data_IF_500301328761
#
_entry.id   IF_500301328761
#
_cell.length_a   1.000
_cell.length_b   1.000
_cell.length_c   1.000
_cell.angle_alpha   90.00
_cell.angle_beta   90.00
_cell.angle_gamma   90.00
#
_symmetry.space_group_name_H-M   'P 1'
#
loop_
_entity.id
_entity.type
_entity.pdbx_description
1 polymer ?
#
# COMPACT_ATOMS: atom_id res chain seq x y z
N UNK A 1 -15.17 -13.08 12.37
CA UNK A 1 -14.22 -12.76 12.04
C UNK A 1 -13.45 -14.04 11.44
N UNK A 2 -13.03 -15.10 12.25
CA UNK A 2 -12.49 -16.17 12.29
C UNK A 2 -13.22 -17.34 11.82
N UNK A 3 -14.90 -17.25 12.30
CA UNK A 3 -15.63 -17.96 11.46
C UNK A 3 -15.86 -17.54 9.81
N UNK A 4 -15.89 -16.05 9.56
CA UNK A 4 -16.12 -15.79 7.93
C UNK A 4 -14.72 -15.98 7.02
N UNK A 5 -13.47 -16.57 7.81
CA UNK A 5 -12.27 -16.91 7.25
C UNK A 5 -12.01 -17.49 6.58
N UNK A 6 -12.33 -18.81 6.44
CA UNK A 6 -12.46 -19.65 5.44
C UNK A 6 -13.45 -19.14 3.88
N UNK A 7 -14.43 -18.62 4.57
CA UNK A 7 -15.27 -17.80 2.99
C UNK A 7 -14.50 -16.75 2.62
N UNK A 8 -13.63 -16.41 3.16
CA UNK A 8 -13.03 -15.21 2.44
C UNK A 8 -12.13 -15.44 1.59
N UNK A 9 -11.35 -16.38 2.17
CA UNK A 9 -10.00 -17.33 1.63
C UNK A 9 -10.62 -18.11 0.32
N UNK A 10 -11.79 -18.45 0.32
CA UNK A 10 -12.64 -19.15 -0.51
C UNK A 10 -12.95 -18.52 -2.19
N UNK A 11 -13.43 -17.09 -1.56
CA UNK A 11 -13.88 -16.35 -2.52
C UNK A 11 -12.75 -15.05 -3.25
N UNK A 12 -11.24 -15.16 -2.37
CA UNK A 12 -10.48 -14.37 -3.29
C UNK A 12 -9.98 -15.43 -4.05
N UNK A 13 -9.70 -17.05 -3.51
CA UNK A 13 -9.46 -17.92 -4.88
C UNK A 13 -10.11 -18.10 -6.00
N UNK A 14 -11.45 -18.38 -5.75
CA UNK A 14 -12.29 -18.52 -6.76
C UNK A 14 -12.03 -17.05 -8.00
N UNK A 15 -11.59 -15.82 -7.42
CA UNK A 15 -11.61 -14.16 -7.86
C UNK A 15 -10.52 -14.63 -8.86
N UNK A 16 -9.44 -15.40 -8.24
CA UNK A 16 -7.99 -15.76 -8.59
C UNK A 16 -8.49 -16.52 -10.07
N UNK A 17 -9.09 -17.14 -9.91
CA UNK A 17 -9.30 -18.95 -11.01
C UNK A 17 -9.86 -17.97 -11.95
N UNK A 18 -10.92 -16.88 -11.77
CA UNK A 18 -11.68 -16.10 -12.57
C UNK A 18 -10.80 -14.86 -13.57
N UNK A 19 -9.75 -14.83 -12.37
CA UNK A 19 -8.87 -13.81 -13.36
C UNK A 19 -7.78 -14.43 -13.69
N UNK A 20 -7.53 -15.42 -14.02
CA UNK A 20 -6.21 -16.16 -14.38
C UNK A 20 -6.63 -16.57 -16.09
N UNK A 21 -8.00 -16.67 -15.86
CA UNK A 21 -8.69 -17.47 -17.34
C UNK A 21 -8.53 -15.96 -18.44
N UNK A 22 -8.42 -14.76 -18.00
CA UNK A 22 -8.37 -13.32 -18.28
C UNK A 22 -6.94 -12.81 -18.50
N UNK A 23 -5.62 -13.52 -17.93
CA UNK A 23 -4.88 -13.09 -17.64
C UNK A 23 -4.49 -11.92 -16.97
N UNK A 24 -5.64 -11.19 -15.94
CA UNK A 24 -5.61 -10.39 -15.04
C UNK A 24 -5.33 -11.32 -13.09
N UNK A 25 -4.91 -9.90 -12.66
CA UNK A 25 -4.35 -10.54 -11.46
C UNK A 25 -5.56 -10.11 -10.15
N UNK A 26 -5.20 -10.29 -9.50
CA UNK A 26 -6.73 -10.11 -7.73
C UNK A 26 -6.00 -9.21 -7.44
N UNK A 27 -6.01 -7.92 -6.57
CA UNK A 27 -5.39 -7.29 -5.67
C UNK A 27 -6.35 -7.03 -4.89
N UNK A 28 -5.77 -7.17 -3.67
CA UNK A 28 -6.57 -6.92 -2.25
C UNK A 28 -5.91 -5.64 -2.12
N UNK A 29 -6.61 -4.29 -1.46
CA UNK A 29 -6.31 -3.14 -1.15
C UNK A 29 -5.96 -3.37 0.39
N UNK A 30 -4.61 -3.06 1.08
CA UNK A 30 -5.08 -2.82 2.35
C UNK A 30 -5.33 -1.74 3.51
N UNK A 31 -6.40 -2.44 4.02
CA UNK A 31 -7.43 -1.49 4.60
C UNK A 31 -7.73 -2.14 5.99
N UNK A 32 -8.46 -4.26 5.39
CA UNK A 32 -8.40 -4.63 6.62
C UNK A 32 -8.20 -5.69 6.06
N UNK A 33 -7.89 -6.83 7.14
CA UNK A 33 -7.74 -6.46 8.76
C UNK A 33 -7.25 -5.73 9.07
N UNK A 34 -7.70 -4.76 10.44
CA UNK A 34 -6.87 -3.41 10.36
C UNK A 34 -5.29 -3.49 11.09
N UNK A 35 -4.48 -4.40 11.40
CA UNK A 35 -3.61 -4.35 11.55
C UNK A 35 -2.26 -5.37 10.32
N UNK A 36 -1.39 -5.13 10.40
CA UNK A 36 -0.15 -4.87 9.62
C UNK A 36 0.28 -6.73 9.71
N UNK A 37 0.01 -7.57 10.36
CA UNK A 37 0.07 -8.97 10.60
C UNK A 37 -0.70 -9.63 10.47
N UNK A 38 -2.30 -8.86 10.39
CA UNK A 38 -3.74 -9.78 9.95
C UNK A 38 -3.95 -9.91 8.29
N UNK A 39 -3.13 -8.70 7.99
CA UNK A 39 -3.78 -8.13 6.29
C UNK A 39 -2.58 -9.18 5.68
N UNK A 40 -1.20 -9.22 6.30
CA UNK A 40 -0.32 -10.28 5.62
C UNK A 40 -0.69 -11.71 5.64
N UNK A 41 -1.35 -11.95 6.90
CA UNK A 41 -1.55 -13.16 7.27
C UNK A 41 -2.73 -13.84 6.07
N UNK A 42 -3.90 -12.64 6.11
CA UNK A 42 -5.05 -13.19 4.60
C UNK A 42 -4.18 -13.18 3.68
N UNK A 43 -3.08 -12.34 3.11
CA UNK A 43 -2.93 -12.43 1.43
C UNK A 43 -1.78 -13.66 1.24
N UNK A 44 -1.26 -13.77 2.43
CA UNK A 44 -0.54 -15.26 2.52
C UNK A 44 -1.58 -16.89 2.33
N UNK A 45 -2.03 -16.56 3.29
CA UNK A 45 -3.35 -17.56 3.90
C UNK A 45 -4.36 -18.06 2.05
N UNK A 46 -4.65 -16.95 1.31
CA UNK A 46 -5.07 -17.21 0.30
C UNK A 46 -4.10 -17.90 -0.51
N UNK A 47 -2.80 -17.80 -0.45
CA UNK A 47 -1.58 -18.48 -1.12
C UNK A 47 -2.27 -19.13 -3.14
N UNK A 48 -2.82 -18.17 -3.37
CA UNK A 48 -2.73 -18.34 -4.82
C UNK A 48 -2.36 -16.98 -5.58
N UNK A 49 -1.91 -17.83 -6.77
CA UNK A 49 -0.63 -16.98 -7.36
C UNK A 49 -1.34 -15.73 -8.43
N UNK A 50 -2.94 -15.82 -8.72
CA UNK A 50 -3.16 -14.72 -9.31
C UNK A 50 -3.87 -13.55 -8.54
N UNK A 51 -3.77 -14.19 -7.34
CA UNK A 51 -3.94 -12.97 -5.63
C UNK A 51 -3.23 -12.54 -5.51
N UNK A 52 -2.79 -11.42 -5.14
CA UNK A 52 -1.79 -10.70 -3.79
C UNK A 52 -2.41 -9.27 -3.27
N UNK A 53 -1.76 -8.42 -2.75
CA UNK A 53 -1.89 -7.17 -2.20
C UNK A 53 -1.48 -6.14 -3.18
N UNK A 54 -2.60 -4.98 -3.12
CA UNK A 54 -2.54 -3.52 -3.56
C UNK A 54 -1.71 -2.83 -1.79
N UNK A 55 -1.01 -2.51 -2.25
CA UNK A 55 -0.67 -1.33 -0.76
C UNK A 55 -1.10 -0.08 -1.42
N UNK A 56 -2.33 0.70 -0.49
CA UNK A 56 -2.24 1.85 -0.39
C UNK A 56 -1.58 2.33 0.66
N UNK A 57 -1.01 3.38 -0.02
CA UNK A 57 0.23 3.90 1.42
C UNK A 57 -0.21 4.57 2.24
N UNK A 58 -1.37 5.46 2.14
CA UNK A 58 -2.02 6.01 2.74
C UNK A 58 -3.24 5.49 4.11
N UNK A 59 -3.44 4.79 3.73
CA UNK A 59 -3.89 3.48 4.39
C UNK A 59 -3.63 2.76 5.95
N UNK A 60 -2.29 3.21 5.18
CA UNK A 60 -1.13 2.43 6.80
C UNK A 60 -1.28 3.59 8.04
N UNK A 61 -1.82 4.88 7.56
CA UNK A 61 -2.33 5.60 9.01
C UNK A 61 -3.43 4.87 9.47
N UNK A 62 -3.95 4.47 8.72
CA UNK A 62 -5.11 3.63 10.73
C UNK A 62 -4.26 2.83 11.12
N UNK A 63 -3.56 2.44 11.10
CA UNK A 63 -2.57 1.81 12.01
C UNK A 63 -1.60 2.72 12.78
N UNK A 64 -1.64 3.58 13.14
CA UNK A 64 -0.97 4.85 13.79
C UNK A 64 -2.34 4.81 14.88
N UNK A 65 -1.98 4.74 16.52
CA UNK A 65 -2.71 5.23 16.99
C UNK A 65 -3.19 6.69 17.45
N UNK A 66 -4.39 7.01 17.16
CA UNK A 66 -4.84 8.73 17.16
C UNK A 66 -4.00 9.42 17.81
N UNK A 67 -4.07 9.50 19.29
CA UNK A 67 -2.70 10.10 20.17
C UNK A 67 -1.25 10.22 19.46
N UNK A 68 -0.88 9.39 18.75
CA UNK A 68 0.56 9.57 17.98
C UNK A 68 0.26 10.87 16.93
N UNK A 69 -0.84 10.60 16.26
CA UNK A 69 -1.04 11.15 14.90
C UNK A 69 -0.61 12.64 14.98
N UNK A 70 0.68 13.10 14.12
CA UNK A 70 0.56 14.64 14.35
C UNK A 70 2.08 14.85 15.18
N UNK A 71 2.45 13.65 15.44
CA UNK A 71 3.38 13.77 16.17
C UNK A 71 4.93 13.25 15.22
N UNK A 72 6.29 13.45 15.50
CA UNK A 72 7.66 12.80 15.03
C UNK A 72 7.33 10.93 15.18
N UNK A 73 6.78 10.61 16.48
CA UNK A 73 6.99 9.24 16.59
C UNK A 73 6.00 8.48 16.19
N UNK A 74 4.85 9.05 15.88
CA UNK A 74 3.71 8.90 14.82
C UNK A 74 3.83 8.80 13.22
N UNK A 75 4.92 9.90 13.36
CA UNK A 75 5.52 9.70 11.63
C UNK A 75 6.50 8.35 11.51
N UNK A 76 7.08 8.23 12.42
CA UNK A 76 8.08 7.36 12.55
C UNK A 76 7.53 5.55 12.63
N UNK A 77 6.01 5.82 13.33
CA UNK A 77 5.49 4.71 13.49
C UNK A 77 4.51 4.07 12.23
N UNK A 78 4.38 5.27 11.63
CA UNK A 78 3.97 4.81 10.14
C UNK A 78 4.76 4.45 9.34
N UNK A 79 5.73 4.86 9.11
CA UNK A 79 6.77 4.27 8.16
C UNK A 79 7.66 3.13 8.59
N UNK A 80 7.20 2.78 9.72
CA UNK A 80 7.94 1.55 10.17
C UNK A 80 6.88 0.29 9.78
N UNK A 81 5.89 0.83 9.83
CA UNK A 81 4.24 -0.08 10.12
C UNK A 81 4.20 -0.69 8.15
N UNK A 82 4.51 0.53 7.40
CA UNK A 82 4.67 0.67 5.90
C UNK A 82 5.88 -0.14 5.76
N UNK A 83 7.01 -0.09 5.98
CA UNK A 83 7.97 -1.05 5.64
C UNK A 83 7.72 -2.51 5.73
N UNK A 84 7.10 -2.74 7.23
CA UNK A 84 6.69 -3.80 7.72
C UNK A 84 5.55 -4.64 6.95
N UNK A 85 4.97 -3.76 6.41
CA UNK A 85 3.94 -4.59 5.42
C UNK A 85 4.49 -5.17 4.34
N UNK A 86 5.50 -3.70 3.64
CA UNK A 86 5.68 -4.40 2.31
C UNK A 86 6.38 -5.49 2.74
N UNK A 87 7.69 -5.35 3.40
CA UNK A 87 8.28 -6.60 3.74
C UNK A 87 7.43 -8.08 4.15
N UNK A 88 6.83 -7.94 4.53
CA UNK A 88 5.85 -9.46 5.14
C UNK A 88 5.33 -9.54 3.67
N UNK A 89 4.41 -8.91 3.01
CA UNK A 89 3.83 -9.74 1.64
C UNK A 89 5.18 -9.98 1.09
N UNK A 90 6.02 -8.94 0.57
CA UNK A 90 7.19 -9.84 -0.10
C UNK A 90 6.92 -9.75 -1.81
N UNK A 91 6.64 -11.28 -2.27
CA UNK A 91 6.52 -11.11 -3.54
C UNK A 91 4.70 -11.55 -3.85
N UNK A 92 4.18 -11.42 -2.53
CA UNK A 92 2.60 -11.11 -2.78
C UNK A 92 2.45 -9.66 -3.14
N UNK A 93 3.23 -8.82 -2.46
CA UNK A 93 2.82 -7.20 -3.05
C UNK A 93 2.40 -7.38 -4.94
N UNK A 94 1.68 -6.59 -5.11
CA UNK A 94 1.70 -6.97 -6.83
C UNK A 94 0.86 -5.67 -7.39
N UNK A 95 0.82 -4.51 -6.53
CA UNK A 95 0.37 -2.99 -6.86
C UNK A 95 0.35 -2.35 -5.70
N UNK A 96 0.51 -0.95 -6.51
CA UNK A 96 0.34 0.37 -5.35
C UNK A 96 -1.11 1.36 -5.52
N UNK A 97 -0.88 1.96 -4.42
CA UNK A 97 -1.50 3.18 -4.74
C UNK A 97 -1.08 4.14 -3.79
N UNK A 98 -0.39 5.20 -4.88
CA UNK A 98 0.80 6.53 -4.38
C UNK A 98 -0.09 7.52 -4.13
N UNK A 99 -0.14 8.06 -3.09
CA UNK A 99 0.10 9.51 -2.63
C UNK A 99 0.50 9.56 -1.69
N UNK A 100 0.63 11.35 -0.90
CA UNK A 100 1.18 11.22 0.74
C UNK A 100 -0.04 11.48 1.62
N UNK A 101 0.89 11.16 2.98
CA UNK A 101 -0.26 11.88 3.62
C UNK A 101 0.40 13.38 4.42
N UNK A 102 -0.66 14.07 5.03
CA UNK A 102 -0.60 15.50 5.12
C UNK A 102 -0.33 15.48 6.95
N UNK A 103 0.65 15.91 7.08
CA UNK A 103 1.49 15.62 8.79
C UNK A 103 1.00 16.40 9.54
N UNK A 104 -0.07 17.79 9.45
CA UNK A 104 -0.44 18.14 10.46
C UNK A 104 -2.05 17.83 10.71
N UNK A 105 -2.54 17.08 9.54
CA UNK A 105 -4.32 16.42 10.26
C UNK A 105 -4.22 15.16 9.73
N UNK A 106 -3.28 14.21 9.37
CA UNK A 106 -3.35 12.98 8.95
C UNK A 106 -3.84 13.05 7.50
N UNK A 107 -4.53 13.67 6.84
CA UNK A 107 -5.20 13.53 4.83
C UNK A 107 -4.15 13.07 4.32
N UNK A 108 -4.82 11.94 3.82
CA UNK A 108 -4.22 10.95 3.28
C UNK A 108 -4.62 11.38 1.49
N UNK A 109 -4.08 11.05 0.73
CA UNK A 109 -4.70 11.53 -1.20
C UNK A 109 -4.07 12.43 -1.30
N UNK A 110 -2.40 13.54 -0.86
CA UNK A 110 -1.91 14.39 -0.62
C UNK A 110 -1.42 13.85 -1.76
N UNK A 111 -0.60 14.69 -2.57
CA UNK A 111 0.35 15.19 -3.70
C UNK A 111 1.80 14.55 -2.94
N UNK A 112 2.84 13.65 -3.80
CA UNK A 112 3.76 13.35 -3.55
C UNK A 112 5.17 14.00 -3.15
N UNK A 113 5.77 13.76 -1.96
CA UNK A 113 6.66 14.21 -1.83
C UNK A 113 6.36 15.59 -0.77
N UNK A 114 5.03 16.08 -0.03
CA UNK A 114 4.83 16.71 0.46
C UNK A 114 4.32 16.35 2.11
N UNK A 115 4.50 15.04 2.01
CA UNK A 115 3.85 14.76 3.67
C UNK A 115 4.78 14.04 4.09
N UNK A 116 4.51 12.60 5.44
CA UNK A 116 4.95 12.11 5.97
C UNK A 116 5.43 10.48 5.47
N UNK A 117 5.36 10.31 4.09
CA UNK A 117 6.09 8.76 3.54
C UNK A 117 7.66 9.61 3.18
N UNK A 118 8.63 8.41 4.00
CA UNK A 118 9.81 8.57 3.72
C UNK A 118 10.04 7.46 2.62
N UNK A 119 9.81 8.32 1.12
CA UNK A 119 9.64 7.73 -0.51
C UNK A 119 10.87 6.93 -0.39
N UNK A 120 12.07 7.86 -0.24
CA UNK A 120 13.73 6.87 -0.46
C UNK A 120 13.57 5.58 0.26
N UNK A 121 13.17 5.36 1.79
CA UNK A 121 12.96 4.00 2.62
C UNK A 121 11.97 2.80 1.78
N UNK A 122 10.85 3.36 1.16
CA UNK A 122 9.71 2.69 0.67
C UNK A 122 10.77 2.23 -0.40
N UNK A 123 10.92 3.07 -1.59
CA UNK A 123 11.68 2.68 -2.88
C UNK A 123 12.85 1.85 -2.85
N UNK A 124 13.73 1.96 -1.67
CA UNK A 124 14.94 1.15 -1.10
C UNK A 124 14.62 -0.56 -0.87
N UNK A 125 13.59 -0.54 -0.10
CA UNK A 125 12.90 -1.90 -0.02
C UNK A 125 12.01 -1.87 -1.12
N UNK A 126 11.33 -1.66 -2.13
CA UNK A 126 11.17 -2.02 -3.06
C UNK A 126 11.52 -3.09 -4.45
N UNK A 127 13.45 -2.05 -4.09
CA UNK A 127 14.18 -2.24 -5.46
C UNK A 127 14.78 -3.39 -4.42
N UNK A 128 15.33 -3.55 -2.96
CA UNK A 128 15.69 -4.78 -2.82
C UNK A 128 14.85 -5.89 -2.71
N UNK A 129 13.29 -5.96 -2.81
CA UNK A 129 12.35 -7.00 -3.04
C UNK A 129 12.24 -7.13 -4.59
N UNK A 130 13.05 -6.65 -5.82
CA UNK A 130 13.11 -6.96 -7.36
C UNK A 130 11.22 -6.60 -7.39
N UNK A 131 10.65 -5.16 -6.83
CA UNK A 131 8.77 -4.76 -7.43
C UNK A 131 9.85 -4.21 -8.90
N UNK A 132 8.50 -4.99 -9.53
CA UNK A 132 8.10 -4.16 -10.73
C UNK A 132 6.96 -4.24 -11.33
N UNK A 133 6.13 -4.15 -10.36
CA UNK A 133 4.79 -3.69 -10.68
C UNK A 133 4.78 -2.41 -10.50
N UNK A 134 3.50 -1.79 -11.42
CA UNK A 134 3.28 -0.51 -11.52
C UNK A 134 2.93 0.38 -9.83
N UNK A 135 2.76 1.20 -10.34
CA UNK A 135 1.98 2.34 -9.16
C UNK A 135 0.95 3.48 -9.84
N UNK A 136 0.07 3.63 -9.00
CA UNK A 136 -0.96 4.20 -9.29
C UNK A 136 -1.23 5.92 -8.22
N UNK A 137 -1.35 6.72 -8.82
CA UNK A 137 -1.41 7.84 -8.25
C UNK A 137 -2.78 8.60 -7.74
N UNK A 138 -3.36 7.92 -6.76
CA UNK A 138 -4.53 8.48 -6.29
C UNK A 138 -4.65 9.67 -5.09
N UNK A 139 -5.00 11.34 -6.22
CA UNK A 139 -5.11 11.94 -5.46
C UNK A 139 -6.11 12.95 -5.52
N UNK A 140 -6.20 13.47 -4.28
CA UNK A 140 -7.47 14.88 -3.79
C UNK A 140 -6.83 16.45 -3.75
N UNK A 141 -6.03 16.62 -4.78
CA UNK A 141 -5.93 17.99 -5.10
C UNK A 141 -6.59 19.16 -5.78
N UNK A 142 -7.12 20.36 -5.35
CA UNK A 142 -7.74 21.32 -5.42
C UNK A 142 -6.61 21.14 -7.47
N UNK A 143 -5.60 21.49 -7.34
CA UNK A 143 -4.72 21.51 -8.42
C UNK A 143 -4.38 20.01 -9.10
N UNK A 144 -5.72 19.16 -9.31
CA UNK A 144 -5.31 17.90 -9.70
C UNK A 144 -3.97 17.56 -10.48
N UNK A 145 -4.38 17.99 -11.92
CA UNK A 145 -3.10 17.62 -12.71
C UNK A 145 -1.76 18.22 -12.22
N UNK A 146 -1.53 19.66 -11.74
CA UNK A 146 -0.38 20.17 -11.23
C UNK A 146 0.05 19.07 -10.13
N UNK A 147 -0.98 18.43 -9.32
CA UNK A 147 0.01 17.53 -8.13
C UNK A 147 0.01 16.27 -9.04
N UNK A 148 -0.60 15.40 -10.21
CA UNK A 148 -0.43 14.39 -10.62
C UNK A 148 1.11 14.68 -11.40
N UNK A 149 1.45 15.78 -12.09
CA UNK A 149 2.90 15.83 -12.99
C UNK A 149 3.82 16.03 -11.55
N UNK A 150 3.74 16.95 -10.60
CA UNK A 150 4.79 16.96 -9.80
C UNK A 150 5.00 15.87 -8.63
N UNK A 151 3.72 15.31 -8.26
CA UNK A 151 4.35 13.85 -7.92
C UNK A 151 4.63 12.65 -8.66
N UNK A 152 4.62 12.38 -10.03
CA UNK A 152 5.41 11.46 -11.23
C UNK A 152 6.51 12.33 -11.13
N UNK A 153 7.05 13.07 -10.94
CA UNK A 153 8.53 13.57 -11.35
C UNK A 153 9.44 13.44 -10.22
N UNK A 154 8.33 13.77 -9.06
CA UNK A 154 9.62 13.03 -7.58
C UNK A 154 9.23 11.35 -7.79
N UNK A 155 8.47 10.85 -7.70
CA UNK A 155 8.82 9.11 -8.05
C UNK A 155 9.65 9.15 -8.93
N UNK A 156 9.55 9.31 -9.74
CA UNK A 156 10.39 9.05 -11.06
C UNK A 156 11.83 9.74 -10.94
N UNK A 157 12.31 10.54 -9.95
CA UNK A 157 13.64 10.72 -9.49
C UNK A 157 13.71 9.33 -8.34
N UNK A 158 13.18 8.99 -8.26
CA UNK A 158 13.50 7.97 -6.96
C UNK A 158 13.78 6.60 -7.68
N UNK A 159 13.31 5.97 -8.73
CA UNK A 159 13.44 4.92 -9.72
C UNK A 159 14.80 4.85 -10.01
N UNK A 160 15.60 6.04 -10.49
CA UNK A 160 16.44 5.84 -11.07
C UNK A 160 16.57 5.82 -12.46
N UNK A 161 14.78 5.91 -13.45
CA UNK A 161 14.71 5.92 -14.99
C UNK A 161 15.12 7.43 -15.22
#
# INVERSE_FOLDING_TARGET
>A
MEELWPDLLDTYRALGDFGAKHGVRVCIETMWPPTVEQFVRLVHEIGHPFVGACVDVGHVAWTVPQKLRGTAEGVALYNDNLAALVEGLGPKLMHFHVHDVRPSDWRDHRACGTGCIDWSRLFGLLKGLGYAGSLALELEEYDLVGALVASKRILEGLTGA
#
